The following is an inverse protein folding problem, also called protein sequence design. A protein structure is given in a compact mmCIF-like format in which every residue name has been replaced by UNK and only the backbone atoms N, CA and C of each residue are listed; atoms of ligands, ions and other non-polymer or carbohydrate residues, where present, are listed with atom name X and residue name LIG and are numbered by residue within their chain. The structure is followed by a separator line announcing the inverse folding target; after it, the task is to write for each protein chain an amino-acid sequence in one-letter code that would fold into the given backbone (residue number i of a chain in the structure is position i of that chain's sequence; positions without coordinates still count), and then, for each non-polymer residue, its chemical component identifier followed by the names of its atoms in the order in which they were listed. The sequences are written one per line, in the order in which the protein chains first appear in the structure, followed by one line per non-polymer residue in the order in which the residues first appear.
data_IF_555094813205
#
_entry.id   IF_555094813205
#
_cell.length_a   1.000
_cell.length_b   1.000
_cell.length_c   1.000
_cell.angle_alpha   90.00
_cell.angle_beta   90.00
_cell.angle_gamma   90.00
#
_symmetry.space_group_name_H-M   'P 1'
#
loop_
_entity.id
_entity.type
_entity.pdbx_description
1 polymer ?
#
# COMPACT_ATOMS: atom_id res chain seq x y z
N UNK A 1 -19.58 -3.14 17.40
CA UNK A 1 -20.61 -2.62 15.89
C UNK A 1 -18.98 -1.78 15.39
N UNK A 2 -19.31 -1.06 14.17
CA UNK A 2 -18.34 -0.49 13.71
C UNK A 2 -19.17 0.59 13.46
N UNK A 3 -18.65 1.48 13.71
CA UNK A 3 -19.22 3.05 14.02
C UNK A 3 -18.37 3.69 12.99
N UNK A 4 -18.53 4.92 12.22
CA UNK A 4 -17.58 5.62 11.56
C UNK A 4 -17.91 7.37 12.57
N UNK A 5 -16.86 7.92 12.64
CA UNK A 5 -16.34 9.02 13.30
C UNK A 5 -15.99 10.14 13.14
N UNK A 6 -16.17 11.09 12.46
CA UNK A 6 -15.65 12.20 11.73
C UNK A 6 -15.06 12.88 12.62
N UNK A 7 -13.84 12.96 12.03
CA UNK A 7 -12.74 14.38 13.12
C UNK A 7 -12.10 15.26 12.28
N UNK A 8 -12.44 15.34 10.83
CA UNK A 8 -11.72 16.05 10.08
C UNK A 8 -11.72 17.59 10.44
N UNK A 9 -12.60 17.96 11.24
CA UNK A 9 -12.80 19.42 11.32
C UNK A 9 -11.84 19.65 13.04
N UNK A 10 -11.65 18.32 13.82
CA UNK A 10 -11.20 18.60 14.77
C UNK A 10 -9.85 19.09 15.34
N UNK A 11 -9.58 19.45 16.38
CA UNK A 11 -8.31 19.34 16.40
C UNK A 11 -7.45 18.00 16.84
N UNK A 12 -6.09 18.00 17.23
CA UNK A 12 -5.66 16.73 17.80
C UNK A 12 -6.06 16.43 19.15
N UNK A 13 -6.15 17.57 20.08
CA UNK A 13 -6.80 17.44 21.15
C UNK A 13 -7.79 16.89 21.30
N UNK A 14 -8.99 17.64 20.52
CA UNK A 14 -10.28 17.42 20.90
C UNK A 14 -10.58 15.50 20.25
N UNK A 15 -9.68 15.44 19.15
CA UNK A 15 -9.68 14.23 18.64
C UNK A 15 -9.14 13.00 19.84
N UNK A 16 -8.37 13.55 20.56
CA UNK A 16 -7.43 12.46 21.53
C UNK A 16 -7.94 12.28 22.35
N UNK A 17 -8.88 13.48 23.32
CA UNK A 17 -9.83 13.17 23.80
C UNK A 17 -11.24 12.65 23.76
N UNK A 18 -11.66 12.66 22.74
CA UNK A 18 -12.82 11.88 22.16
C UNK A 18 -12.48 10.02 21.81
N UNK A 19 -10.94 9.89 21.65
CA UNK A 19 -10.81 8.68 21.37
C UNK A 19 -10.49 7.88 22.63
N UNK A 20 -10.16 8.92 23.99
CA UNK A 20 -10.10 8.39 25.18
C UNK A 20 -11.18 8.18 25.82
N UNK A 21 -12.09 9.27 25.41
CA UNK A 21 -13.37 8.94 26.50
C UNK A 21 -14.64 7.95 25.78
N UNK A 22 -14.09 7.46 24.56
CA UNK A 22 -14.68 6.45 24.09
C UNK A 22 -13.98 4.79 24.62
N UNK A 23 -13.10 5.14 25.38
CA UNK A 23 -12.55 3.77 26.33
C UNK A 23 -12.00 2.85 25.20
N UNK A 24 -11.35 3.01 24.49
CA UNK A 24 -10.77 2.33 22.64
C UNK A 24 -9.49 1.76 23.28
N UNK A 25 -9.32 0.68 23.73
CA UNK A 25 -8.36 -0.51 24.05
C UNK A 25 -7.13 -0.36 22.91
N UNK A 26 -7.26 0.08 21.57
CA UNK A 26 -6.19 -0.59 20.79
C UNK A 26 -6.30 0.62 20.15
N UNK A 27 -5.41 1.12 19.76
CA UNK A 27 -6.04 2.23 18.21
C UNK A 27 -4.66 2.25 17.14
N UNK A 28 -4.83 2.05 15.88
CA UNK A 28 -4.49 1.33 14.80
C UNK A 28 -4.45 3.18 13.97
N UNK A 29 -2.73 3.75 14.04
CA UNK A 29 -2.12 4.85 12.78
C UNK A 29 -2.02 4.30 11.62
N UNK A 30 -2.99 4.67 10.59
CA UNK A 30 -2.70 4.39 9.43
C UNK A 30 -1.97 5.24 8.21
N UNK A 31 -1.32 6.03 8.79
CA UNK A 31 -0.96 7.57 8.17
C UNK A 31 0.68 7.33 8.53
N UNK A 32 1.34 7.01 9.73
CA UNK A 32 2.73 7.93 10.41
C UNK A 32 2.99 9.09 9.38
N UNK A 33 3.77 9.09 8.67
CA UNK A 33 4.19 10.16 7.86
C UNK A 33 3.31 10.47 6.40
N UNK A 34 2.69 9.72 6.08
CA UNK A 34 1.85 9.78 4.85
C UNK A 34 1.09 11.34 4.97
N UNK A 35 0.77 11.73 3.87
CA UNK A 35 -0.14 13.27 3.30
C UNK A 35 -1.26 12.94 4.05
N UNK A 36 -1.70 13.68 5.48
CA UNK A 36 -3.11 13.96 6.00
C UNK A 36 -2.79 13.15 7.48
N UNK A 37 -1.44 12.63 7.76
CA UNK A 37 -1.10 12.06 8.89
C UNK A 37 -1.42 13.36 10.23
N UNK A 38 -1.94 12.73 11.80
CA UNK A 38 -2.11 13.32 12.45
C UNK A 38 -1.72 12.68 13.87
N UNK A 39 -0.13 13.21 13.91
CA UNK A 39 0.64 12.63 14.93
C UNK A 39 0.47 12.98 16.16
N UNK A 40 0.20 14.26 16.16
CA UNK A 40 -0.43 14.87 17.48
C UNK A 40 -1.45 14.09 18.32
N UNK A 41 -2.20 13.22 17.44
CA UNK A 41 -3.22 12.22 18.14
C UNK A 41 -2.45 11.07 19.32
N UNK A 42 -1.22 11.12 18.25
CA UNK A 42 -0.63 9.72 18.93
C UNK A 42 0.20 9.81 19.89
N UNK A 43 0.59 11.79 19.55
CA UNK A 43 1.61 11.90 20.58
C UNK A 43 0.78 12.17 22.13
N UNK A 44 -0.30 12.49 22.28
CA UNK A 44 -1.17 12.27 23.16
C UNK A 44 -1.61 10.92 23.80
N UNK A 45 -1.11 9.84 23.08
CA UNK A 45 -1.65 8.44 23.52
C UNK A 45 -3.42 8.42 24.31
N UNK A 46 -4.29 8.73 23.31
CA UNK A 46 -5.14 8.29 23.76
C UNK A 46 -6.01 6.76 24.26
N UNK A 47 -5.03 5.80 23.66
CA UNK A 47 -5.66 3.76 23.75
C UNK A 47 -4.43 4.21 24.58
N UNK A 48 -4.98 2.50 25.08
CA UNK A 48 -3.76 2.01 25.72
C UNK A 48 -2.71 1.29 24.86
N UNK A 49 -3.00 0.63 23.65
CA UNK A 49 -2.19 0.44 23.06
C UNK A 49 -2.25 0.84 21.53
N UNK A 50 -1.21 1.82 20.98
CA UNK A 50 -1.24 1.96 19.61
C UNK A 50 -0.21 1.71 18.97
N UNK A 51 -0.88 1.21 17.59
CA UNK A 51 -0.09 0.40 16.72
C UNK A 51 -0.32 1.14 15.32
N UNK A 52 0.87 1.06 14.98
CA UNK A 52 1.70 1.39 13.55
C UNK A 52 1.34 0.66 12.41
N UNK A 53 0.39 0.98 11.36
CA UNK A 53 -0.20 -0.49 10.12
C UNK A 53 -0.73 0.45 9.26
N UNK A 54 -0.13 0.64 7.98
CA UNK A 54 -0.23 0.16 7.17
C UNK A 54 0.07 1.30 5.79
N UNK A 55 -0.36 2.09 6.18
CA UNK A 55 -0.32 3.26 5.05
C UNK A 55 1.15 3.76 4.22
N UNK A 56 2.16 3.73 5.95
CA UNK A 56 3.51 4.40 5.66
C UNK A 56 4.37 2.48 5.92
N UNK A 57 5.10 2.69 4.79
CA UNK A 57 5.68 1.46 4.88
C UNK A 57 7.20 1.75 5.60
N UNK A 58 7.08 1.74 6.78
CA UNK A 58 8.10 2.43 8.12
C UNK A 58 7.77 2.73 9.04
N UNK A 59 9.18 2.57 10.19
CA UNK A 59 8.81 3.52 11.44
C UNK A 59 7.88 5.22 11.66
N UNK A 60 7.16 4.73 12.25
CA UNK A 60 6.65 5.85 12.49
C UNK A 60 7.56 7.13 13.99
N UNK A 61 8.77 6.45 14.10
CA UNK A 61 10.09 7.05 14.97
C UNK A 61 9.69 7.82 16.41
N UNK A 62 8.15 7.31 17.00
CA UNK A 62 7.99 7.27 18.19
C UNK A 62 8.74 6.33 19.16
N UNK A 63 8.58 6.40 20.37
CA UNK A 63 9.27 5.68 20.93
C UNK A 63 8.14 4.86 21.40
N UNK A 64 8.69 3.40 22.12
CA UNK A 64 7.57 2.24 22.53
C UNK A 64 6.49 2.30 23.27
N UNK A 65 7.17 3.72 24.42
CA UNK A 65 6.22 3.96 24.68
C UNK A 65 4.61 4.83 24.47
N UNK A 66 5.01 5.42 23.19
CA UNK A 66 3.49 5.96 22.52
C UNK A 66 3.90 5.31 21.23
N UNK A 67 3.85 4.42 20.70
CA UNK A 67 3.39 3.74 19.28
C UNK A 67 4.23 2.22 19.78
N UNK A 68 3.22 1.48 20.37
CA UNK A 68 3.80 0.08 21.16
C UNK A 68 4.16 -1.16 19.79
N UNK A 69 3.56 -1.07 18.98
CA UNK A 69 3.48 -1.75 17.84
C UNK A 69 4.05 -1.62 16.47
N UNK A 70 4.59 -2.02 15.62
CA UNK A 70 4.04 -1.96 13.87
C UNK A 70 3.74 -3.30 13.21
N UNK A 71 2.88 -3.24 12.31
CA UNK A 71 2.37 -4.50 11.92
C UNK A 71 3.05 -4.91 11.01
N UNK A 72 3.71 -6.02 10.95
CA UNK A 72 4.40 -6.38 9.60
C UNK A 72 4.39 -7.81 9.75
N UNK A 73 5.02 -8.13 8.37
CA UNK A 73 5.34 -9.46 7.73
C UNK A 73 6.85 -9.95 7.77
N UNK A 74 7.45 -11.00 7.64
CA UNK A 74 8.98 -11.73 7.80
C UNK A 74 9.85 -10.95 6.29
N UNK A 75 8.95 -10.72 5.47
CA UNK A 75 9.44 -10.44 4.23
C UNK A 75 9.41 -9.13 4.27
N UNK A 76 8.99 -7.80 4.33
CA UNK A 76 8.91 -6.65 4.43
C UNK A 76 9.69 -5.96 5.30
N UNK A 77 9.80 -6.98 6.96
CA UNK A 77 10.69 -6.74 7.89
C UNK A 77 11.48 -7.83 8.35
N UNK A 78 12.91 -8.24 7.93
CA UNK A 78 12.99 -9.48 8.44
C UNK A 78 13.63 -9.07 10.06
N UNK A 79 13.28 -10.48 10.81
CA UNK A 79 13.52 -10.12 12.12
C UNK A 79 15.45 -9.89 12.60
N UNK A 80 15.81 -10.12 11.45
CA UNK A 80 17.07 -9.34 11.79
C UNK A 80 17.14 -8.10 11.92
N UNK A 81 16.70 -7.83 10.93
CA UNK A 81 16.45 -5.91 10.84
C UNK A 81 16.09 -5.25 11.58
N UNK A 82 15.49 -5.25 12.86
CA UNK A 82 14.27 -4.62 13.62
C UNK A 82 15.00 -3.57 14.00
N UNK A 83 15.75 -4.09 14.86
CA UNK A 83 16.61 -3.12 16.10
C UNK A 83 17.49 -1.94 14.75
N UNK A 84 17.31 -1.89 13.90
CA UNK A 84 18.38 -1.16 13.03
C UNK A 84 17.15 -0.24 12.53
N UNK A 85 15.87 -0.60 11.98
CA UNK A 85 14.83 -0.14 10.96
C UNK A 85 13.51 0.88 11.80
N UNK A 86 13.76 0.23 12.96
CA UNK A 86 11.83 0.49 13.74
C UNK A 86 12.62 0.98 14.93
N UNK A 87 11.61 1.58 15.59
CA UNK A 87 11.37 2.21 16.89
C UNK A 87 10.19 1.03 17.95
N UNK A 88 9.38 0.82 17.01
CA UNK A 88 8.17 0.07 17.80
C UNK A 88 8.34 -1.53 17.94
N UNK A 89 7.73 -2.23 18.49
CA UNK A 89 7.43 -3.44 18.92
C UNK A 89 7.07 -4.04 17.27
N UNK A 90 8.21 -4.94 16.14
CA UNK A 90 7.44 -5.66 15.33
C UNK A 90 6.30 -6.62 15.48
N UNK A 91 4.95 -6.73 15.34
CA UNK A 91 4.29 -7.79 15.37
C UNK A 91 4.15 -8.47 13.65
N UNK A 92 4.36 -9.77 13.74
CA UNK A 92 4.60 -10.46 12.60
C UNK A 92 2.66 -11.11 12.45
N UNK A 93 2.26 -10.89 11.29
CA UNK A 93 1.21 -11.20 10.57
C UNK A 93 1.29 -12.58 9.73
N UNK A 94 0.85 -13.67 9.90
CA UNK A 94 0.84 -15.09 9.06
C UNK A 94 0.80 -14.39 7.52
N UNK A 95 2.17 -14.65 6.92
CA UNK A 95 1.86 -14.56 5.34
C UNK A 95 2.14 -12.92 5.14
N UNK A 96 1.43 -12.18 4.39
CA UNK A 96 1.47 -10.85 3.86
C UNK A 96 1.09 -9.73 4.71
N UNK A 97 1.46 -8.82 5.38
CA UNK A 97 1.15 -7.61 6.02
C UNK A 97 -0.26 -6.96 5.54
N UNK A 98 0.04 -6.90 4.07
CA UNK A 98 -0.97 -5.91 3.40
C UNK A 98 -2.51 -6.47 3.09
N UNK A 99 -3.55 -6.02 3.86
CA UNK A 99 -4.59 -6.15 3.49
C UNK A 99 -4.92 -5.45 2.11
N UNK A 100 -5.50 -6.45 1.08
CA UNK A 100 -6.19 -5.91 -0.19
C UNK A 100 -7.54 -6.71 -0.28
N UNK A 101 -8.73 -5.84 -0.84
CA UNK A 101 -9.21 -6.75 -0.90
C UNK A 101 -9.93 -6.49 -2.67
N UNK A 102 -9.91 -8.13 -2.71
CA UNK A 102 -10.18 -8.57 -4.37
C UNK A 102 -11.79 -8.84 -4.82
N UNK A 103 -12.37 -7.87 -4.23
CA UNK A 103 -14.21 -8.23 -4.11
C UNK A 103 -15.11 -7.41 -5.54
N UNK A 104 -13.96 -6.83 -6.02
CA UNK A 104 -14.35 -5.71 -7.03
C UNK A 104 -13.16 -5.69 -8.83
N UNK A 105 -12.68 -7.26 -8.84
CA UNK A 105 -11.66 -7.45 -9.87
C UNK A 105 -13.57 -7.51 -10.96
N UNK A 106 -12.80 -6.56 -11.87
CA UNK A 106 -13.45 -6.70 -13.54
C UNK A 106 -13.11 -7.13 -14.25
N UNK A 107 -13.45 -8.20 -14.78
CA UNK A 107 -13.00 -8.92 -16.12
C UNK A 107 -13.69 -8.60 -17.14
N UNK A 108 -12.79 -7.48 -18.23
CA UNK A 108 -12.92 -7.04 -19.13
C UNK A 108 -13.24 -8.12 -20.46
N UNK A 109 -12.83 -8.93 -19.99
CA UNK A 109 -12.44 -10.71 -21.12
C UNK A 109 -12.75 -11.67 -19.67
N UNK A 110 -14.07 -12.58 -20.12
CA UNK A 110 -13.99 -13.30 -19.13
C UNK A 110 -12.94 -14.54 -19.51
N UNK A 111 -12.76 -14.96 -18.45
CA UNK A 111 -11.94 -16.52 -18.70
C UNK A 111 -12.65 -17.65 -18.41
N UNK A 112 -13.76 -17.59 -18.66
CA UNK A 112 -14.57 -18.75 -19.07
C UNK A 112 -14.70 -18.80 -20.57
N UNK A 113 -14.56 -18.37 -21.25
CA UNK A 113 -14.31 -18.31 -22.94
C UNK A 113 -13.44 -19.44 -23.42
N UNK A 114 -13.61 -20.04 -24.28
CA UNK A 114 -12.21 -20.38 -25.08
C UNK A 114 -11.18 -19.63 -25.81
N UNK A 115 -10.15 -19.98 -25.32
CA UNK A 115 -8.64 -19.53 -25.43
C UNK A 115 -9.03 -18.49 -26.99
N UNK A 116 -9.47 -18.96 -28.17
CA UNK A 116 -9.61 -17.90 -29.18
C UNK A 116 -10.08 -17.24 -28.91
N UNK A 117 -11.59 -16.76 -28.09
CA UNK A 117 -12.41 -15.89 -27.86
C UNK A 117 -11.79 -15.03 -26.49
N UNK A 118 -11.12 -15.62 -26.11
CA UNK A 118 -10.52 -14.74 -25.00
C UNK A 118 -9.04 -14.15 -25.70
N UNK A 119 -8.36 -14.80 -26.43
CA UNK A 119 -7.24 -14.12 -27.18
C UNK A 119 -7.87 -12.69 -27.85
N UNK A 120 -8.84 -12.93 -29.05
CA UNK A 120 -9.63 -12.14 -29.83
C UNK A 120 -9.77 -10.83 -28.56
N UNK A 121 -10.55 -11.36 -27.79
CA UNK A 121 -11.04 -10.00 -27.15
C UNK A 121 -9.85 -9.03 -26.30
N UNK A 122 -8.63 -10.02 -25.75
CA UNK A 122 -7.69 -9.16 -25.52
C UNK A 122 -7.27 -8.02 -26.50
N UNK A 123 -7.02 -8.96 -27.58
CA UNK A 123 -6.55 -8.18 -28.93
C UNK A 123 -7.44 -7.12 -29.25
N UNK A 124 -8.72 -7.14 -29.13
CA UNK A 124 -9.27 -5.80 -28.97
C UNK A 124 -9.32 -4.65 -28.63
N UNK A 125 -9.41 -5.34 -27.15
CA UNK A 125 -9.64 -4.17 -26.02
C UNK A 125 -8.05 -3.84 -25.62
N UNK A 126 -6.69 -4.45 -25.88
CA UNK A 126 -5.80 -3.70 -25.67
C UNK A 126 -5.67 -2.87 -27.87
N UNK A 127 -6.14 -3.38 -28.29
CA UNK A 127 -5.88 -1.98 -29.78
C UNK A 127 -7.06 -0.67 -29.37
N UNK A 128 -8.23 -0.71 -28.78
CA UNK A 128 -8.97 0.40 -28.72
C UNK A 128 -8.59 1.00 -27.37
N UNK A 129 -8.20 0.43 -26.34
CA UNK A 129 -7.70 0.96 -24.59
C UNK A 129 -6.88 1.09 -24.98
N UNK A 130 -5.49 0.74 -25.57
CA UNK A 130 -3.88 0.67 -25.04
C UNK A 130 -3.67 1.46 -26.98
N UNK A 131 -3.90 1.75 -27.59
CA UNK A 131 -3.50 1.66 -28.95
C UNK A 131 -3.04 0.84 -29.49
N UNK A 132 -3.08 1.04 -30.97
CA UNK A 132 -2.92 -0.18 -31.86
C UNK A 132 -1.44 -0.59 -32.04
N UNK A 133 -0.43 -0.07 -31.49
CA UNK A 133 0.60 -0.49 -31.17
C UNK A 133 1.30 -1.66 -29.96
N UNK A 134 0.24 -1.52 -29.52
CA UNK A 134 0.08 -2.78 -28.31
C UNK A 134 -0.52 -4.19 -28.90
N UNK A 135 -1.03 -4.03 -29.66
CA UNK A 135 -1.47 -5.50 -30.18
C UNK A 135 -0.88 -6.44 -30.97
N UNK A 136 0.69 -6.34 -31.16
CA UNK A 136 1.55 -6.90 -31.41
C UNK A 136 2.54 -7.31 -30.53
N UNK A 137 2.61 -6.29 -29.19
CA UNK A 137 3.27 -6.11 -28.37
C UNK A 137 3.88 -6.73 -27.13
N UNK A 138 4.94 -7.07 -26.27
CA UNK A 138 4.74 -7.16 -25.29
C UNK A 138 4.72 -5.90 -24.31
N UNK A 139 3.69 -6.09 -23.68
CA UNK A 139 3.23 -4.85 -22.89
C UNK A 139 3.94 -4.65 -21.35
N UNK A 140 4.94 -4.45 -21.00
CA UNK A 140 5.26 -4.47 -19.76
C UNK A 140 4.87 -2.69 -19.12
N UNK A 141 4.55 -2.93 -18.30
CA UNK A 141 3.41 -2.05 -16.99
C UNK A 141 4.26 -1.40 -15.85
N UNK A 142 4.38 -0.25 -15.40
CA UNK A 142 4.44 0.10 -14.17
C UNK A 142 3.53 1.17 -13.50
N UNK A 143 2.50 0.92 -13.03
CA UNK A 143 1.38 1.54 -12.80
C UNK A 143 1.93 2.28 -11.49
N UNK A 144 2.89 3.28 -10.62
CA UNK A 144 3.48 3.60 -9.94
C UNK A 144 3.46 5.44 -10.02
N UNK A 145 3.35 5.58 -8.67
CA UNK A 145 4.07 7.28 -8.77
C UNK A 145 5.22 7.73 -9.59
N UNK A 146 5.17 8.92 -10.39
CA UNK A 146 6.46 9.14 -10.88
C UNK A 146 7.88 9.21 -10.32
N UNK A 147 7.56 9.14 -9.21
CA UNK A 147 8.49 9.67 -7.64
C UNK A 147 9.47 8.06 -7.71
N UNK A 148 8.95 7.16 -7.56
CA UNK A 148 9.25 5.92 -7.57
C UNK A 148 9.97 5.17 -9.21
N UNK A 149 10.13 6.19 -9.97
CA UNK A 149 11.02 5.60 -11.47
C UNK A 149 12.18 6.47 -11.34
N UNK A 150 13.42 6.01 -10.60
CA UNK A 150 14.65 6.60 -10.42
C UNK A 150 15.44 6.29 -11.44
N UNK A 151 16.41 6.82 -11.95
CA UNK A 151 17.18 7.01 -12.92
C UNK A 151 18.23 5.62 -13.31
N UNK A 152 18.14 4.81 -12.26
CA UNK A 152 18.51 3.68 -11.94
C UNK A 152 17.77 2.59 -12.38
N UNK A 153 16.18 2.34 -12.11
CA UNK A 153 15.04 1.51 -12.32
C UNK A 153 14.87 1.76 -13.79
N UNK A 154 14.34 3.41 -14.55
CA UNK A 154 14.35 3.50 -15.77
C UNK A 154 15.49 2.86 -16.39
N UNK A 155 16.47 3.07 -16.35
CA UNK A 155 17.97 2.48 -17.15
C UNK A 155 17.87 1.49 -16.99
N UNK A 156 17.27 0.25 -16.07
CA UNK A 156 16.86 -1.11 -16.18
C UNK A 156 15.92 -1.34 -16.92
N UNK A 157 14.37 -0.77 -17.21
CA UNK A 157 13.63 -0.75 -18.40
C UNK A 157 14.12 -0.56 -19.60
N UNK A 158 15.09 0.47 -19.63
CA UNK A 158 15.62 0.53 -21.16
C UNK A 158 16.33 -0.52 -21.66
N UNK A 159 17.19 -0.82 -20.99
CA UNK A 159 17.99 -2.39 -21.01
C UNK A 159 17.35 -3.69 -21.08
N UNK A 160 15.88 -3.39 -20.78
CA UNK A 160 15.09 -4.97 -20.81
C UNK A 160 14.16 -4.49 -22.10
N UNK A 161 13.71 -3.06 -22.76
CA UNK A 161 13.22 -2.80 -23.74
C UNK A 161 14.27 -3.28 -25.22
N UNK A 162 15.57 -2.79 -24.89
CA UNK A 162 16.78 -3.01 -25.85
C UNK A 162 16.17 -4.54 -25.96
N UNK A 163 16.47 -5.43 -25.51
CA UNK A 163 16.00 -7.00 -26.00
C UNK A 163 14.88 -7.67 -26.04
N UNK A 164 13.99 -6.85 -25.81
CA UNK A 164 12.81 -7.35 -26.62
C UNK A 164 12.00 -7.22 -27.38
N UNK A 165 12.03 -7.66 -28.79
CA UNK A 165 11.38 -7.17 -29.91
C UNK A 165 10.32 -6.83 -30.06
N UNK A 166 9.89 -4.96 -30.42
CA UNK A 166 8.28 -4.74 -30.08
C UNK A 166 7.79 -4.51 -28.38
N UNK A 167 9.04 -4.47 -28.17
CA UNK A 167 8.40 -4.12 -26.44
C UNK A 167 7.97 -2.72 -25.90
N UNK A 168 7.23 -2.63 -25.14
CA UNK A 168 6.50 -1.48 -24.84
C UNK A 168 6.31 -1.35 -23.18
N UNK A 169 7.28 -0.18 -22.65
CA UNK A 169 6.54 0.46 -21.32
C UNK A 169 5.23 1.27 -21.32
N UNK A 170 4.96 0.75 -20.37
CA UNK A 170 3.65 1.54 -20.36
C UNK A 170 3.42 2.16 -18.51
#
# INVERSE_FOLDING_TARGET
SNEFIDIVLNSDINSAKRIADSGLDVLFDLMAHTRGSRPGIVALKPAKILVNYLGYPGTSGFSPAKMNYILVDSVVLPPEHIFQEVTEKAFYLPGCYQANSYTNTQHFCSPLVSEAEFTTCIKSVRGKELGAATVNATVFANFNTITKLEPKIFSVWMRILSKVPNGILW
#
